data_IF_219912102525
#
_entry.id   IF_219912102525
#
_cell.length_a   1.000
_cell.length_b   1.000
_cell.length_c   1.000
_cell.angle_alpha   90.00
_cell.angle_beta   90.00
_cell.angle_gamma   90.00
#
_symmetry.space_group_name_H-M   'P 1'
#
loop_
_entity.id
_entity.type
_entity.pdbx_description
1 polymer ?
#
# COMPACT_ATOMS: atom_id res chain seq x y z
N UNK A 1 0.22 -55.76 -2.17
CA UNK A 1 1.15 -54.89 -1.27
C UNK A 1 1.06 -53.03 -2.15
N UNK A 2 1.23 -53.17 -3.71
CA UNK A 2 1.47 -52.03 -4.04
C UNK A 2 0.22 -51.17 -4.37
N UNK A 3 -0.90 -51.35 -4.54
CA UNK A 3 -1.72 -50.15 -4.33
C UNK A 3 -1.86 -49.28 -3.19
N UNK A 4 -1.33 -49.59 -2.10
CA UNK A 4 -1.77 -49.17 -0.98
C UNK A 4 -0.18 -48.07 -0.63
N UNK A 5 1.34 -48.22 -1.92
CA UNK A 5 2.37 -47.33 -2.24
C UNK A 5 2.26 -46.30 -2.93
N UNK A 6 1.19 -47.00 -3.73
CA UNK A 6 0.82 -45.34 -5.31
C UNK A 6 -0.07 -44.75 -4.49
N UNK A 7 -0.93 -44.74 -3.38
CA UNK A 7 -2.01 -44.09 -3.31
C UNK A 7 -1.55 -42.61 -2.04
N UNK A 8 -0.38 -43.25 -0.90
CA UNK A 8 0.63 -42.71 -0.34
C UNK A 8 1.64 -41.48 -1.08
N UNK A 9 2.00 -41.82 -2.23
CA UNK A 9 3.33 -41.04 -2.92
C UNK A 9 2.25 -40.11 -3.74
N UNK A 10 1.04 -40.43 -4.25
CA UNK A 10 0.10 -39.30 -4.54
C UNK A 10 -0.66 -38.11 -3.31
N UNK A 11 -0.78 -38.36 -2.48
CA UNK A 11 -1.18 -37.92 -1.33
C UNK A 11 0.03 -37.07 -0.71
N UNK A 12 0.70 -37.52 -0.75
CA UNK A 12 2.34 -36.72 -0.41
C UNK A 12 2.67 -35.51 -1.18
N UNK A 13 2.36 -35.77 -3.05
CA UNK A 13 2.73 -35.04 -3.76
C UNK A 13 1.46 -33.57 -4.17
N UNK A 14 0.42 -33.97 -3.32
CA UNK A 14 -0.77 -32.82 -3.46
C UNK A 14 -0.33 -32.04 -2.40
N UNK A 15 0.46 -32.69 -1.62
CA UNK A 15 0.64 -31.80 0.26
C UNK A 15 1.41 -31.11 -0.30
N UNK A 16 2.55 -31.22 -1.43
CA UNK A 16 3.47 -30.32 -2.28
C UNK A 16 3.61 -29.48 -3.09
N UNK A 17 2.16 -29.26 -3.56
CA UNK A 17 2.19 -28.37 -4.53
C UNK A 17 1.87 -27.06 -3.29
N UNK A 18 3.28 -26.20 -3.89
CA UNK A 18 3.24 -24.80 -3.72
C UNK A 18 1.65 -24.10 -3.50
N UNK A 19 1.11 -23.65 -2.49
CA UNK A 19 -0.06 -22.98 -2.51
C UNK A 19 -0.15 -22.13 -3.78
N UNK A 20 -1.23 -22.47 -4.04
CA UNK A 20 -1.36 -21.51 -6.00
C UNK A 20 -1.99 -20.44 -5.46
N UNK A 21 -2.21 -19.87 -4.02
CA UNK A 21 -2.89 -18.56 -3.40
C UNK A 21 -2.04 -17.22 -3.16
N UNK A 22 -2.12 -16.18 -3.11
CA UNK A 22 -1.74 -14.97 -3.21
C UNK A 22 -0.93 -14.89 -2.11
N UNK A 23 0.01 -14.59 -2.35
CA UNK A 23 1.38 -14.85 -1.22
C UNK A 23 1.69 -13.37 -0.12
N UNK A 24 1.26 -11.88 -0.95
CA UNK A 24 1.23 -10.83 -0.20
C UNK A 24 -0.24 -10.38 -0.14
N UNK A 25 -0.31 -10.29 1.22
CA UNK A 25 -1.75 -9.53 1.67
C UNK A 25 -1.30 -7.48 1.81
N UNK A 26 -2.29 -7.02 1.30
CA UNK A 26 -2.02 -4.99 1.64
C UNK A 26 -3.25 -4.57 2.20
N UNK A 27 -2.95 -4.32 3.48
CA UNK A 27 -3.78 -2.85 3.63
C UNK A 27 -2.99 -2.13 4.14
N UNK A 28 -4.01 -0.57 3.64
CA UNK A 28 -2.87 0.88 3.82
C UNK A 28 -4.31 1.75 4.60
N UNK A 29 -4.17 2.95 5.08
CA UNK A 29 -4.99 3.69 5.50
C UNK A 29 -6.17 3.36 6.38
N UNK A 30 -5.84 2.26 7.17
CA UNK A 30 -7.10 1.50 8.01
C UNK A 30 -7.73 2.77 9.03
N UNK A 31 -6.23 3.80 9.26
CA UNK A 31 -6.78 4.71 10.70
C UNK A 31 -7.81 4.21 11.78
N UNK A 32 -6.78 3.18 12.59
CA UNK A 32 -7.51 2.35 13.56
C UNK A 32 -7.70 3.67 14.68
N UNK A 33 -6.98 4.69 14.89
CA UNK A 33 -7.16 5.82 15.75
C UNK A 33 -8.57 5.92 15.65
N UNK A 34 -9.49 6.14 14.58
CA UNK A 34 -10.60 6.50 14.54
C UNK A 34 -11.57 5.81 15.22
N UNK A 35 -12.66 5.83 16.51
CA UNK A 35 -12.97 5.02 17.25
C UNK A 35 -12.19 4.22 18.28
N UNK A 36 -11.07 4.47 18.30
CA UNK A 36 -10.11 3.23 19.32
C UNK A 36 -10.17 1.75 18.50
N UNK A 37 -9.86 1.58 17.69
CA UNK A 37 -10.51 0.18 17.06
C UNK A 37 -9.30 -1.00 16.72
N UNK A 38 -8.25 -0.45 17.76
CA UNK A 38 -6.70 -0.98 17.47
C UNK A 38 -6.71 -2.66 17.96
N UNK A 39 -8.19 -3.15 19.01
CA UNK A 39 -8.42 -4.51 19.26
C UNK A 39 -9.64 -5.15 18.73
N UNK A 40 -10.63 -4.24 17.90
CA UNK A 40 -11.42 -5.14 17.55
C UNK A 40 -11.60 -5.18 15.87
N UNK A 41 -11.00 -4.10 15.25
CA UNK A 41 -10.82 -4.39 14.13
C UNK A 41 -10.60 -5.75 13.67
N UNK A 42 -10.92 -6.21 12.94
CA UNK A 42 -10.65 -7.45 12.01
C UNK A 42 -11.00 -8.32 10.61
N UNK A 43 -9.72 -8.56 9.95
CA UNK A 43 -9.91 -8.85 8.16
C UNK A 43 -9.46 -9.80 8.15
N UNK A 44 -10.21 -10.73 7.01
CA UNK A 44 -9.71 -12.06 6.42
C UNK A 44 -8.40 -12.34 5.90
N UNK A 45 -7.36 -13.20 6.71
CA UNK A 45 -5.92 -13.45 6.36
C UNK A 45 -6.18 -14.14 5.02
N UNK A 46 -5.59 -13.39 3.72
CA UNK A 46 -5.72 -14.36 2.79
C UNK A 46 -4.27 -14.80 1.90
N UNK A 47 -2.96 -14.45 2.63
CA UNK A 47 -1.82 -14.66 2.35
C UNK A 47 -1.08 -14.61 3.36
N UNK A 48 0.17 -15.35 3.35
CA UNK A 48 1.08 -15.57 4.82
C UNK A 48 1.67 -13.96 5.07
N UNK A 49 2.53 -13.46 4.26
CA UNK A 49 2.65 -12.16 4.10
C UNK A 49 1.52 -10.69 4.24
N UNK A 50 1.75 -10.51 5.44
CA UNK A 50 1.00 -8.91 5.69
C UNK A 50 1.78 -7.61 5.02
N UNK A 51 1.14 -6.58 4.63
CA UNK A 51 1.78 -5.28 4.58
C UNK A 51 1.09 -4.18 4.62
N UNK A 52 1.39 -3.50 5.43
CA UNK A 52 0.68 -2.64 6.40
C UNK A 52 1.59 -1.13 5.85
N UNK A 53 1.17 -0.18 4.48
CA UNK A 53 1.07 0.39 3.84
C UNK A 53 0.56 1.97 4.64
N UNK A 54 1.18 1.98 5.27
CA UNK A 54 0.67 3.70 5.92
C UNK A 54 -0.61 3.93 6.58
N UNK A 55 -0.87 4.66 7.34
CA UNK A 55 -1.99 5.36 7.93
C UNK A 55 -2.81 4.02 8.30
N UNK A 56 -1.74 3.23 8.90
CA UNK A 56 -2.95 2.29 9.75
C UNK A 56 -3.26 2.59 11.32
N UNK A 57 -2.69 3.46 11.88
CA UNK A 57 -3.07 4.77 12.30
C UNK A 57 -2.18 5.29 13.81
N UNK A 58 -2.43 6.07 14.48
CA UNK A 58 -1.81 6.72 15.62
C UNK A 58 -0.61 6.15 16.32
N UNK A 59 0.99 6.16 15.98
CA UNK A 59 1.94 5.14 16.61
C UNK A 59 2.25 5.82 18.41
N UNK A 60 1.23 7.22 18.54
CA UNK A 60 1.61 7.82 19.47
C UNK A 60 -0.07 6.81 21.05
N UNK A 61 -0.24 6.04 19.94
CA UNK A 61 -1.79 4.90 20.89
C UNK A 61 -1.11 3.66 20.98
N UNK A 62 0.56 3.57 21.50
CA UNK A 62 1.54 2.48 21.23
C UNK A 62 0.83 1.53 21.92
N UNK A 63 0.66 1.33 22.76
CA UNK A 63 -0.47 -0.07 23.43
C UNK A 63 -1.49 -0.35 22.54
N UNK A 64 -2.59 0.11 21.99
CA UNK A 64 -3.22 0.44 21.25
C UNK A 64 -2.43 -0.73 19.67
N UNK A 65 -1.75 0.20 18.88
CA UNK A 65 -1.12 -0.24 18.52
C UNK A 65 -0.03 -1.68 18.21
N UNK A 66 0.53 -1.89 19.03
CA UNK A 66 1.04 -2.68 19.90
C UNK A 66 0.26 -4.09 19.80
N UNK A 67 -0.87 -3.65 20.13
CA UNK A 67 -1.96 -5.18 20.74
C UNK A 67 -2.60 -5.22 19.31
N UNK A 68 -2.68 -4.11 18.09
CA UNK A 68 -3.08 -4.76 16.72
C UNK A 68 -2.01 -5.48 16.26
N UNK A 69 -0.62 -5.23 16.16
CA UNK A 69 0.13 -5.88 15.34
C UNK A 69 0.09 -7.39 16.46
N UNK A 70 0.44 -7.65 17.39
CA UNK A 70 0.48 -8.99 18.19
C UNK A 70 -0.76 -9.76 17.61
N UNK A 71 -2.01 -9.27 17.64
CA UNK A 71 -3.14 -10.09 16.65
C UNK A 71 -2.80 -10.54 15.04
N UNK A 72 -1.85 -9.48 14.37
CA UNK A 72 -1.35 -10.28 13.12
C UNK A 72 -0.51 -11.12 13.27
N UNK A 73 0.56 -10.68 13.96
CA UNK A 73 1.30 -11.75 14.05
C UNK A 73 1.28 -13.40 14.61
N UNK A 74 0.14 -13.52 15.04
CA UNK A 74 -0.31 -15.05 14.73
C UNK A 74 -0.96 -15.48 13.67
N UNK A 75 -1.55 -14.86 12.45
CA UNK A 75 -2.29 -14.92 11.46
C UNK A 75 -0.89 -15.35 10.44
N UNK A 76 -0.17 -14.40 10.64
CA UNK A 76 0.59 -13.95 9.12
C UNK A 76 2.07 -14.65 9.88
N UNK A 77 3.33 -14.92 8.63
CA UNK A 77 4.47 -15.24 8.76
C UNK A 77 5.49 -14.21 9.02
N UNK A 78 4.90 -13.26 8.78
CA UNK A 78 5.64 -11.81 8.46
C UNK A 78 4.74 -10.60 8.18
N UNK A 79 5.00 -9.59 9.00
CA UNK A 79 4.14 -8.22 8.79
C UNK A 79 5.13 -6.96 8.34
N UNK A 80 5.14 -6.38 7.28
CA UNK A 80 5.69 -5.06 6.76
C UNK A 80 5.51 -4.05 7.27
N UNK A 81 5.67 -3.12 7.55
CA UNK A 81 5.10 -2.24 8.17
C UNK A 81 5.79 -0.71 7.78
N UNK A 82 5.17 0.02 6.98
CA UNK A 82 5.55 1.27 6.07
C UNK A 82 4.67 2.42 6.89
N UNK A 83 5.19 3.50 7.65
CA UNK A 83 4.58 4.33 8.41
C UNK A 83 3.98 5.12 7.41
N UNK A 84 2.90 5.81 7.37
CA UNK A 84 1.74 6.97 7.05
C UNK A 84 2.35 7.91 7.84
N UNK A 85 1.56 9.03 6.91
CA UNK A 85 1.80 10.59 7.80
C UNK A 85 0.62 10.36 9.29
N UNK A 86 -0.40 9.46 9.56
CA UNK A 86 -1.11 9.35 10.68
C UNK A 86 0.11 8.70 11.43
N UNK A 87 0.70 7.94 11.64
CA UNK A 87 1.79 7.39 12.81
C UNK A 87 2.17 8.40 12.94
N UNK A 88 2.79 9.20 12.64
CA UNK A 88 3.45 10.56 13.13
C UNK A 88 2.56 11.57 13.77
N UNK A 89 1.07 11.78 13.60
CA UNK A 89 0.15 12.28 14.63
C UNK A 89 0.26 12.37 15.97
N UNK A 90 0.45 13.59 16.96
CA UNK A 90 0.24 13.30 18.58
C UNK A 90 1.52 13.38 18.47
N UNK A 91 2.91 13.40 17.70
CA UNK A 91 4.26 12.59 18.26
C UNK A 91 5.19 13.58 17.53
N UNK A 92 6.54 13.65 17.63
CA UNK A 92 7.42 14.12 16.83
C UNK A 92 7.99 13.43 15.81
N UNK A 93 8.38 13.55 14.99
CA UNK A 93 9.19 12.82 13.74
C UNK A 93 9.92 11.79 14.55
N UNK A 94 11.22 12.00 15.22
CA UNK A 94 11.91 11.73 16.30
C UNK A 94 11.81 10.11 17.12
N UNK A 95 10.39 10.49 17.89
CA UNK A 95 9.70 9.58 18.76
C UNK A 95 9.08 8.64 17.89
N UNK A 96 8.21 8.70 16.99
CA UNK A 96 7.91 7.77 16.02
C UNK A 96 8.50 6.94 15.28
N UNK A 97 9.96 7.02 14.94
CA UNK A 97 10.51 6.59 14.42
C UNK A 97 11.20 5.69 15.56
N UNK A 98 11.56 6.74 16.61
CA UNK A 98 11.81 5.55 17.72
C UNK A 98 11.02 3.99 18.33
N UNK A 99 9.70 4.66 18.52
CA UNK A 99 8.72 3.99 19.13
C UNK A 99 8.27 2.19 17.81
N UNK A 100 8.46 3.02 16.55
CA UNK A 100 8.38 1.85 14.94
C UNK A 100 9.69 0.90 15.30
N UNK A 101 10.74 1.60 15.91
CA UNK A 101 12.02 0.66 15.94
C UNK A 101 12.05 -0.03 17.16
N UNK A 102 11.07 0.19 17.96
CA UNK A 102 10.95 -0.13 19.38
C UNK A 102 9.75 -1.77 19.34
N UNK A 103 8.55 -0.89 18.52
CA UNK A 103 7.90 -1.88 17.89
C UNK A 103 8.64 -3.51 17.42
N UNK A 104 9.01 -3.06 16.30
CA UNK A 104 9.89 -4.27 15.57
C UNK A 104 11.11 -5.02 16.75
N UNK A 105 11.32 -4.34 17.81
CA UNK A 105 12.55 -5.16 18.93
C UNK A 105 11.10 -5.57 19.84
N UNK A 106 9.77 -5.28 19.88
CA UNK A 106 9.15 -6.08 20.60
C UNK A 106 8.79 -7.47 21.10
N UNK A 107 9.52 -8.22 22.19
CA UNK A 107 9.34 -9.71 22.28
C UNK A 107 8.25 -10.14 21.55
N UNK A 108 6.75 -10.12 22.07
CA UNK A 108 5.35 -9.99 21.87
C UNK A 108 5.32 -10.34 20.88
N UNK A 109 5.93 -9.52 19.76
CA UNK A 109 5.88 -9.34 17.99
C UNK A 109 6.79 -10.82 17.66
N UNK A 110 7.60 -11.44 18.59
CA UNK A 110 8.07 -12.83 17.80
C UNK A 110 9.30 -12.47 16.91
N UNK A 111 9.63 -11.33 16.80
CA UNK A 111 10.55 -11.05 15.28
C UNK A 111 10.08 -11.27 13.90
N UNK A 112 8.45 -11.05 13.62
CA UNK A 112 7.96 -10.82 13.04
C UNK A 112 7.37 -9.67 12.09
N UNK A 113 7.70 -8.95 12.84
CA UNK A 113 7.50 -7.72 12.23
C UNK A 113 8.57 -6.83 11.69
N UNK A 114 8.54 -6.40 10.84
CA UNK A 114 9.48 -5.65 10.00
C UNK A 114 9.33 -4.29 9.60
N UNK A 115 9.94 -3.44 10.28
CA UNK A 115 10.01 -1.64 9.79
C UNK A 115 10.58 -1.56 8.53
N UNK A 116 9.88 -1.13 7.65
CA UNK A 116 9.97 -0.33 6.13
C UNK A 116 10.23 1.08 6.14
N UNK A 117 11.43 1.49 7.01
CA UNK A 117 11.79 2.47 6.60
C UNK A 117 13.06 3.16 6.17
N UNK A 118 13.33 3.68 5.23
CA UNK A 118 14.22 3.32 3.94
C UNK A 118 15.18 2.20 4.26
N UNK A 119 14.56 1.11 4.53
CA UNK A 119 14.60 -0.25 4.45
C UNK A 119 14.34 -1.44 3.16
N UNK A 120 15.77 -1.71 2.82
CA UNK A 120 15.61 -3.48 1.93
C UNK A 120 15.45 -4.69 2.74
N UNK A 121 14.70 -5.36 2.37
CA UNK A 121 14.19 -6.79 2.82
C UNK A 121 14.32 -7.95 1.62
N UNK A 122 15.23 -8.65 1.74
CA UNK A 122 15.25 -9.66 0.79
C UNK A 122 14.76 -10.91 1.33
N UNK A 123 13.47 -11.50 0.71
CA UNK A 123 13.27 -12.50 0.82
C UNK A 123 14.62 -13.99 0.70
N UNK A 124 14.55 -14.52 1.81
CA UNK A 124 15.61 -15.51 1.81
C UNK A 124 15.31 -17.18 2.14
N UNK A 125 13.74 -17.37 2.20
CA UNK A 125 13.45 -18.09 2.32
C UNK A 125 12.96 -19.45 1.16
N UNK A 126 12.51 -20.42 1.37
CA UNK A 126 12.13 -21.90 0.15
C UNK A 126 11.21 -21.69 -0.70
N UNK A 127 10.26 -20.90 -0.53
CA UNK A 127 9.21 -20.32 -1.51
C UNK A 127 9.60 -19.92 -2.75
N UNK A 128 9.85 -20.87 -3.74
CA UNK A 128 10.48 -20.78 -5.29
C UNK A 128 9.13 -19.31 -5.69
N UNK A 129 8.01 -18.99 -5.57
CA UNK A 129 7.48 -18.14 -5.88
C UNK A 129 7.62 -16.53 -5.30
N UNK A 130 8.35 -16.69 -4.59
CA UNK A 130 9.06 -15.40 -3.65
C UNK A 130 10.30 -15.77 -3.55
N UNK A 131 11.16 -16.25 -4.35
CA UNK A 131 12.47 -16.58 -4.57
C UNK A 131 12.96 -15.41 -4.91
N UNK A 132 13.92 -14.44 -4.87
CA UNK A 132 14.33 -13.61 -5.48
C UNK A 132 13.43 -12.14 -5.41
N UNK A 133 12.58 -12.20 -4.34
CA UNK A 133 12.20 -11.05 -4.08
C UNK A 133 12.61 -9.94 -2.93
N UNK A 134 12.61 -8.84 -3.70
CA UNK A 134 13.29 -7.73 -2.67
C UNK A 134 11.98 -6.95 -2.45
N UNK A 135 12.04 -6.52 -1.02
CA UNK A 135 10.81 -5.32 -0.44
C UNK A 135 12.13 -4.03 -0.45
N UNK A 136 11.40 -3.29 -0.96
CA UNK A 136 12.04 -1.95 -0.17
C UNK A 136 10.72 -0.92 -0.03
N UNK A 137 10.73 -0.38 1.33
CA UNK A 137 9.57 0.82 1.68
C UNK A 137 10.36 2.01 2.18
N UNK A 138 9.78 3.37 2.70
CA UNK A 138 9.86 4.08 3.25
C UNK A 138 8.16 4.67 3.22
N UNK A 139 8.34 5.87 3.80
CA UNK A 139 6.66 6.58 4.05
C UNK A 139 6.75 7.17 2.23
N UNK A 140 8.29 7.56 2.06
CA UNK A 140 7.87 8.76 0.65
C UNK A 140 7.31 10.31 1.18
N UNK A 141 8.04 11.27 1.86
CA UNK A 141 7.47 12.03 2.11
C UNK A 141 7.31 13.56 0.34
N UNK A 142 6.53 14.36 0.43
CA UNK A 142 5.99 15.15 -0.95
C UNK A 142 7.25 16.21 -0.88
N UNK A 143 7.86 15.70 -2.27
CA UNK A 143 8.24 17.30 -2.68
C UNK A 143 7.57 18.70 -2.38
N UNK A 144 8.00 19.56 -1.66
CA UNK A 144 7.75 21.10 -1.82
C UNK A 144 8.48 21.90 -2.51
N UNK A 145 7.54 22.61 -4.10
CA UNK A 145 7.86 23.73 -4.43
C UNK A 145 8.20 24.89 -3.35
N UNK A 146 9.32 25.16 -3.92
CA UNK A 146 9.70 26.60 -2.95
C UNK A 146 8.73 27.87 -3.08
N UNK A 147 7.90 27.63 -4.33
CA UNK A 147 7.41 29.41 -4.31
C UNK A 147 6.10 28.85 -3.61
N UNK A 148 5.50 27.67 -2.77
CA UNK A 148 4.77 27.49 -2.47
C UNK A 148 4.47 27.18 -1.36
N UNK A 149 5.44 26.92 -0.68
CA UNK A 149 5.94 26.41 0.66
C UNK A 149 4.98 27.15 1.97
N UNK A 150 5.02 28.76 2.15
CA UNK A 150 3.91 29.14 2.71
C UNK A 150 2.23 28.61 3.17
N UNK A 151 1.70 28.40 1.74
CA UNK A 151 0.66 28.10 1.34
C UNK A 151 0.52 26.89 1.62
N UNK A 152 1.14 25.56 1.63
CA UNK A 152 1.33 24.09 1.78
C UNK A 152 1.21 24.18 3.29
N UNK A 153 1.91 25.04 3.82
CA UNK A 153 2.39 24.78 5.35
C UNK A 153 1.28 25.20 6.18
N UNK A 154 0.71 26.05 5.44
CA UNK A 154 -0.55 26.40 5.86
C UNK A 154 -1.66 25.36 5.91
N UNK A 155 -1.78 24.74 4.67
CA UNK A 155 -3.14 23.64 3.95
C UNK A 155 -2.69 22.32 4.33
N UNK A 156 -1.49 22.02 4.84
CA UNK A 156 -1.67 20.60 5.16
C UNK A 156 -1.45 20.22 6.26
N UNK A 157 -2.22 19.26 6.81
CA UNK A 157 -2.61 18.84 8.17
C UNK A 157 -1.32 18.60 8.85
N UNK A 158 -0.82 17.82 7.81
CA UNK A 158 1.01 17.34 8.98
C UNK A 158 1.43 17.84 9.52
N UNK A 159 1.38 19.29 9.03
CA UNK A 159 2.43 20.80 9.66
C UNK A 159 1.89 20.97 11.09
N UNK A 160 0.12 20.85 11.20
CA UNK A 160 -0.27 20.72 12.18
C UNK A 160 -0.42 19.88 13.34
N UNK A 161 -0.43 18.79 13.21
CA UNK A 161 -0.66 17.61 13.80
C UNK A 161 0.94 16.84 14.04
N UNK A 162 1.71 16.82 13.45
CA UNK A 162 2.96 16.65 13.83
C UNK A 162 3.74 17.32 14.36
N UNK A 163 4.52 17.03 15.58
CA UNK A 163 5.10 18.23 16.65
C UNK A 163 6.34 18.55 15.71
N UNK A 164 7.00 19.98 15.55
CA UNK A 164 7.90 20.34 15.24
C UNK A 164 8.28 20.33 13.76
N UNK A 165 7.14 19.64 13.23
CA UNK A 165 7.68 19.08 11.74
C UNK A 165 7.18 20.31 10.65
N UNK A 166 8.42 20.81 10.18
CA UNK A 166 8.23 22.21 9.57
C UNK A 166 8.67 21.95 7.71
N UNK A 167 8.23 22.77 7.26
CA UNK A 167 7.96 22.36 5.48
C UNK A 167 9.40 22.51 4.97
N UNK A 168 10.93 22.49 5.31
CA UNK A 168 12.05 22.75 5.26
C UNK A 168 12.28 20.74 5.73
N UNK A 169 12.27 20.39 6.76
CA UNK A 169 12.06 19.24 7.13
C UNK A 169 11.54 18.38 6.33
N UNK A 170 10.06 18.25 5.96
CA UNK A 170 9.60 17.73 5.06
C UNK A 170 9.90 17.75 4.03
N UNK A 171 10.76 18.34 3.27
CA UNK A 171 11.27 18.77 2.02
C UNK A 171 12.80 17.81 1.89
N UNK A 172 13.21 17.82 3.10
CA UNK A 172 14.95 17.77 3.17
C UNK A 172 14.25 15.78 3.29
N UNK A 173 13.65 15.06 4.24
CA UNK A 173 13.24 13.85 4.36
C UNK A 173 13.20 13.47 3.22
N UNK A 174 11.42 13.87 2.33
CA UNK A 174 11.42 13.42 0.68
C UNK A 174 12.53 13.22 0.26
N UNK A 175 13.50 14.21 -0.18
CA UNK A 175 15.00 14.07 -0.70
C UNK A 175 15.64 13.20 0.01
N UNK A 176 15.88 12.78 1.29
CA UNK A 176 16.78 11.96 1.20
C UNK A 176 16.08 10.36 1.02
N UNK A 177 14.72 10.01 0.96
CA UNK A 177 13.97 8.87 0.95
C UNK A 177 13.78 8.74 -0.39
N UNK A 178 13.89 9.79 -1.14
CA UNK A 178 13.83 9.36 -2.59
C UNK A 178 15.06 9.70 -3.53
N UNK A 179 16.67 9.86 -2.85
CA UNK A 179 17.41 9.17 -3.03
C UNK A 179 18.24 7.93 -2.59
N UNK A 180 17.72 7.53 -1.59
CA UNK A 180 17.78 6.51 -1.01
C UNK A 180 17.51 5.06 -1.82
N UNK A 181 15.72 5.76 -1.89
CA UNK A 181 15.11 4.85 -2.84
C UNK A 181 15.86 4.41 -4.34
N UNK A 182 16.00 5.35 -4.67
CA UNK A 182 16.62 5.28 -6.07
C UNK A 182 18.17 4.48 -6.26
N UNK A 183 18.58 4.89 -5.37
CA UNK A 183 20.30 3.80 -5.11
C UNK A 183 19.69 2.69 -4.66
N UNK A 184 18.87 2.08 -4.28
CA UNK A 184 18.85 0.76 -4.04
C UNK A 184 17.94 0.14 -5.15
N UNK A 185 16.94 0.62 -6.06
CA UNK A 185 16.61 0.15 -7.32
C UNK A 185 17.54 0.22 -8.28
N UNK A 186 18.54 1.04 -8.61
CA UNK A 186 19.58 0.60 -9.13
C UNK A 186 20.76 0.25 -8.64
N UNK A 187 20.85 -0.51 -7.87
CA UNK A 187 21.82 -1.43 -6.91
C UNK A 187 20.99 -2.89 -7.32
N UNK A 188 19.56 -3.08 -7.14
CA UNK A 188 19.07 -4.36 -7.85
C UNK A 188 19.26 -4.53 -9.10
N UNK A 189 18.61 -3.28 -9.74
CA UNK A 189 18.71 -3.63 -11.74
C UNK A 189 19.72 -3.60 -12.09
N UNK A 190 21.00 -3.11 -11.43
CA UNK A 190 22.47 -3.32 -11.87
C UNK A 190 23.02 -4.75 -11.50
N UNK A 191 23.30 -4.87 -10.34
CA UNK A 191 24.15 -6.22 -9.83
C UNK A 191 23.17 -7.30 -9.74
N UNK A 192 21.85 -7.48 -9.47
CA UNK A 192 20.94 -8.38 -9.29
C UNK A 192 19.79 -8.53 -9.71
N UNK A 193 20.34 -8.72 -11.52
CA UNK A 193 18.90 -8.70 -12.63
C UNK A 193 18.04 -9.56 -12.21
N UNK A 194 17.79 -10.71 -11.62
CA UNK A 194 16.86 -11.93 -11.43
C UNK A 194 16.36 -11.61 -10.18
N UNK A 195 16.45 -10.44 -9.18
CA UNK A 195 15.04 -10.37 -8.48
C UNK A 195 14.16 -9.22 -8.54
N UNK A 196 12.94 -10.19 -8.38
CA UNK A 196 11.66 -8.62 -8.36
C UNK A 196 11.80 -7.65 -7.20
N UNK A 197 11.31 -6.50 -7.18
CA UNK A 197 11.58 -5.64 -6.24
C UNK A 197 9.96 -5.21 -6.41
N UNK A 198 9.77 -5.35 -4.97
CA UNK A 198 8.20 -4.60 -4.56
C UNK A 198 8.69 -3.68 -3.59
N UNK A 199 7.87 -2.39 -4.27
CA UNK A 199 8.43 -0.88 -3.65
C UNK A 199 6.96 -0.81 -3.26
N UNK A 200 7.05 -0.30 -1.99
CA UNK A 200 6.00 -0.06 -0.91
C UNK A 200 6.16 1.85 -0.34
N UNK A 201 5.98 1.79 -0.97
CA UNK A 201 5.77 3.36 0.22
C UNK A 201 3.84 4.06 0.48
N UNK A 202 3.84 4.73 1.29
CA UNK A 202 2.59 5.39 1.51
C UNK A 202 2.71 6.31 0.54
N UNK A 203 2.86 7.50 0.67
CA UNK A 203 2.76 8.30 -0.41
C UNK A 203 2.94 7.77 -2.19
N UNK A 204 2.27 8.61 -3.37
CA UNK A 204 2.74 8.36 -4.31
C UNK A 204 3.91 8.84 -4.85
N UNK A 205 4.67 8.60 -5.52
CA UNK A 205 5.55 9.31 -6.26
C UNK A 205 4.81 9.86 -7.39
N UNK A 206 5.20 11.31 -7.39
CA UNK A 206 4.98 11.73 -8.56
C UNK A 206 5.09 11.95 -9.91
N UNK A 207 4.98 11.60 -10.73
CA UNK A 207 5.18 12.24 -12.18
C UNK A 207 5.74 13.41 -12.34
N UNK A 208 6.87 13.58 -13.22
CA UNK A 208 7.24 14.87 -14.23
C UNK A 208 5.70 15.44 -15.26
N UNK A 209 5.05 16.37 -14.22
CA UNK A 209 4.09 16.66 -15.34
C UNK A 209 2.34 17.22 -14.69
N UNK A 210 2.95 16.88 -13.62
CA UNK A 210 1.46 16.70 -13.15
C UNK A 210 0.88 17.64 -12.68
N UNK A 211 0.67 18.72 -13.43
CA UNK A 211 -0.30 20.09 -12.92
C UNK A 211 -1.69 19.53 -13.24
N UNK A 212 -1.98 19.13 -12.90
CA UNK A 212 -3.93 18.19 -12.61
C UNK A 212 -5.01 20.05 -12.33
N UNK A 213 -5.17 20.84 -13.04
CA UNK A 213 -6.30 21.91 -12.84
C UNK A 213 -7.09 21.21 -12.63
N UNK A 214 -7.92 21.40 -11.68
CA UNK A 214 -9.65 20.68 -11.28
C UNK A 214 -10.16 20.92 -12.19
N UNK A 215 -10.66 20.28 -12.43
CA UNK A 215 -12.33 19.94 -13.04
C UNK A 215 -13.21 18.40 -12.80
N UNK A 216 -14.06 18.59 -12.41
CA UNK A 216 -15.20 17.78 -12.04
C UNK A 216 -15.18 16.65 -13.15
N UNK A 217 -15.12 15.57 -12.72
CA UNK A 217 -16.31 14.41 -13.31
C UNK A 217 -14.94 13.30 -13.83
N UNK A 218 -14.83 12.53 -12.85
CA UNK A 218 -14.65 10.58 -13.27
C UNK A 218 -13.26 10.18 -15.02
N UNK A 219 -12.41 10.31 -14.35
CA UNK A 219 -11.51 9.49 -15.24
C UNK A 219 -10.24 9.05 -14.65
N UNK A 220 -9.98 8.55 -12.96
CA UNK A 220 -8.56 8.40 -12.82
C UNK A 220 -7.64 7.53 -13.71
N UNK A 221 -6.87 8.11 -14.74
CA UNK A 221 -5.59 7.82 -15.31
C UNK A 221 -4.70 8.38 -14.36
N UNK A 222 -4.27 7.34 -13.63
CA UNK A 222 -2.81 6.91 -13.08
C UNK A 222 -2.20 6.30 -13.25
N UNK A 223 -1.38 6.65 -14.77
CA UNK A 223 -0.10 5.92 -15.30
C UNK A 223 1.00 6.41 -14.62
N UNK A 224 1.64 5.19 -14.12
CA UNK A 224 3.36 5.94 -13.30
C UNK A 224 4.25 5.54 -14.61
N UNK A 225 5.48 5.97 -15.27
CA UNK A 225 6.13 5.77 -15.51
C UNK A 225 7.22 6.92 -15.38
N UNK A 226 7.84 6.91 -14.54
CA UNK A 226 8.94 7.70 -14.41
C UNK A 226 9.76 7.00 -14.57
N UNK A 227 10.67 7.65 -15.72
CA UNK A 227 11.78 7.29 -16.38
C UNK A 227 12.95 6.20 -15.73
N UNK A 228 13.05 6.02 -14.79
CA UNK A 228 13.79 5.84 -13.65
C UNK A 228 13.70 4.14 -13.04
N UNK A 229 12.44 3.94 -13.54
CA UNK A 229 11.75 2.89 -12.97
C UNK A 229 12.27 1.57 -13.50
N UNK A 230 12.64 0.43 -13.77
CA UNK A 230 13.16 -0.91 -14.87
C UNK A 230 12.20 -1.88 -14.77
N UNK A 231 11.93 -2.69 -15.91
CA UNK A 231 11.62 -4.12 -16.09
C UNK A 231 11.72 -4.87 -14.91
N UNK A 232 10.94 -5.12 -14.17
CA UNK A 232 10.46 -6.09 -12.74
C UNK A 232 10.58 -5.31 -11.36
N UNK A 233 10.48 -3.93 -11.70
CA UNK A 233 10.14 -3.27 -10.42
C UNK A 233 8.47 -2.79 -10.34
N UNK A 234 7.74 -3.46 -9.29
CA UNK A 234 6.12 -3.40 -8.68
C UNK A 234 6.33 -2.16 -7.66
N UNK A 235 5.39 -1.45 -7.78
CA UNK A 235 5.42 -0.29 -6.92
C UNK A 235 4.37 -0.34 -6.42
N UNK A 236 3.71 -0.35 -5.01
CA UNK A 236 2.38 -0.07 -4.43
C UNK A 236 2.28 0.93 -3.22
N UNK A 237 1.05 1.71 -3.46
CA UNK A 237 1.33 3.32 -3.02
C UNK A 237 -0.25 2.61 -2.26
N UNK A 238 -0.36 3.55 -0.98
CA UNK A 238 -1.84 3.66 0.16
C UNK A 238 -2.35 5.19 -0.75
N UNK A 239 -3.61 4.63 -0.88
CA UNK A 239 -4.17 6.11 -1.28
C UNK A 239 -5.81 5.86 -0.73
N UNK A 240 -6.22 6.79 -0.11
CA UNK A 240 -7.58 6.27 0.56
C UNK A 240 -8.19 7.78 -0.22
N UNK A 241 -9.47 7.65 -1.27
CA UNK A 241 -11.24 7.70 -1.64
C UNK A 241 -11.73 7.78 -0.44
N UNK A 242 -12.46 8.64 0.07
CA UNK A 242 -12.92 8.31 1.29
C UNK A 242 -14.59 7.86 1.17
N UNK A 243 -14.99 6.78 2.67
CA UNK A 243 -16.71 6.48 2.35
C UNK A 243 -16.42 5.07 2.46
N UNK A 244 -16.79 4.76 3.86
CA UNK A 244 -17.54 3.54 4.57
C UNK A 244 -17.68 2.39 3.47
N UNK A 245 -16.83 1.25 4.24
CA UNK A 245 -15.92 0.17 3.53
C UNK A 245 -14.73 -0.24 3.20
N UNK A 246 -13.97 -1.11 4.13
CA UNK A 246 -12.20 -1.35 3.94
C UNK A 246 -12.24 -2.08 2.98
N UNK A 247 -11.94 -1.42 1.89
CA UNK A 247 -11.00 -1.82 0.42
C UNK A 247 -9.78 -1.08 0.18
N UNK A 248 -8.70 -1.60 0.42
CA UNK A 248 -7.32 -0.93 -0.45
C UNK A 248 -6.70 -1.77 -1.43
N UNK A 249 -6.62 -1.02 -2.64
CA UNK A 249 -6.20 -1.26 -3.77
C UNK A 249 -5.16 -0.83 -4.35
N UNK A 250 -4.33 -1.73 -3.32
CA UNK A 250 -2.65 -1.78 -4.01
C UNK A 250 -2.74 -2.01 -5.64
N UNK A 251 -2.01 -1.11 -6.88
CA UNK A 251 -2.49 -1.33 -7.73
C UNK A 251 -0.76 -1.65 -8.34
N UNK A 252 -0.44 -3.29 -8.69
CA UNK A 252 0.69 -3.19 -9.05
C UNK A 252 1.23 -3.09 -10.94
N UNK A 253 1.52 -2.58 -10.81
CA UNK A 253 2.09 -2.02 -12.46
C UNK A 253 2.80 -3.33 -13.04
N UNK A 254 2.19 -4.36 -13.72
CA UNK A 254 2.58 -5.29 -14.74
C UNK A 254 4.19 -5.40 -14.86
N UNK A 255 4.31 -6.85 -14.60
CA UNK A 255 3.85 -8.06 -15.13
C UNK A 255 4.42 -8.88 -14.14
N UNK A 256 2.77 -9.44 -14.00
CA UNK A 256 2.12 -10.65 -13.03
C UNK A 256 2.64 -10.70 -11.75
N UNK A 257 1.46 -9.81 -10.76
CA UNK A 257 0.59 -10.25 -9.95
C UNK A 257 -0.52 -10.13 -10.48
N UNK A 258 -1.73 -11.54 -10.94
CA UNK A 258 -2.81 -12.27 -11.26
C UNK A 258 -3.60 -11.56 -9.32
N UNK A 259 -4.46 -11.59 -9.54
CA UNK A 259 -5.48 -11.86 -8.92
C UNK A 259 -5.39 -13.10 -9.79
N UNK A 260 -5.90 -14.07 -9.59
CA UNK A 260 -6.52 -15.20 -10.04
C UNK A 260 -7.04 -16.06 -9.49
N UNK A 261 -8.24 -16.72 -9.71
CA UNK A 261 -9.15 -17.19 -9.41
C UNK A 261 -10.36 -16.19 -8.97
N UNK A 262 -11.36 -16.28 -9.66
CA UNK A 262 -11.98 -16.93 -10.59
C UNK A 262 -12.97 -16.01 -12.02
N UNK A 263 -13.20 -16.04 -13.26
CA UNK A 263 -13.61 -15.66 -14.24
C UNK A 263 -15.20 -15.39 -13.73
N UNK A 264 -15.73 -14.27 -13.88
CA UNK A 264 -16.84 -14.73 -13.30
C UNK A 264 -17.13 -12.54 -13.64
N UNK A 265 -18.15 -12.47 -14.62
CA UNK A 265 -18.87 -11.43 -15.11
C UNK A 265 -19.91 -11.12 -13.91
N UNK A 266 -19.86 -10.12 -13.30
CA UNK A 266 -21.40 -9.61 -12.53
C UNK A 266 -21.74 -8.35 -13.28
N UNK A 267 -22.46 -8.56 -14.14
CA UNK A 267 -23.67 -7.50 -14.20
C UNK A 267 -24.69 -7.17 -13.06
N UNK A 268 -24.55 -5.74 -12.93
CA UNK A 268 -25.37 -5.39 -12.19
C UNK A 268 -26.88 -5.69 -11.84
N UNK A 269 -27.32 -7.19 -11.23
CA UNK A 269 -28.54 -7.49 -11.18
C UNK A 269 -29.20 -6.22 -10.03
N UNK A 270 -29.57 -5.11 -10.34
CA UNK A 270 -30.91 -4.00 -9.75
C UNK A 270 -31.54 -4.86 -8.05
N UNK A 271 -30.48 -4.28 -7.35
CA UNK A 271 -31.30 -5.00 -6.26
C UNK A 271 -32.84 -3.78 -6.34
N UNK A 272 -34.46 -4.09 -6.49
CA UNK A 272 -35.56 -3.38 -6.36
C UNK A 272 -35.86 -2.47 -4.95
N UNK A 273 -34.98 -1.36 -5.00
CA UNK A 273 -35.76 -0.72 -3.80
C UNK A 273 -37.45 -0.68 -4.02
N UNK A 274 -38.03 -0.85 -2.46
CA UNK A 274 -39.40 -1.16 -1.87
C UNK A 274 -40.11 0.13 -2.91
N UNK A 275 -41.44 -0.56 -3.39
CA UNK A 275 -42.07 1.04 -4.31
C UNK A 275 -42.62 2.04 -2.99
N UNK A 276 -43.07 3.02 -2.94
CA UNK A 276 -43.53 4.42 -2.31
C UNK A 276 -43.90 4.91 -3.82
N UNK A 277 -45.13 4.83 -3.58
CA UNK A 277 -46.05 5.42 -5.13
C UNK A 277 -45.91 6.64 -4.97
N UNK A 278 -45.95 7.21 -5.88
CA UNK A 278 -45.62 8.76 -5.97
C UNK A 278 -45.08 8.87 -7.79
N UNK A 279 -46.70 9.10 -8.67
CA UNK A 279 -46.47 9.77 -9.84
C UNK A 279 -45.49 10.88 -9.77
N UNK A 280 -45.09 10.92 -11.55
CA UNK A 280 -45.12 12.02 -12.50
C UNK A 280 -43.98 12.14 -13.16
N UNK A 281 -44.58 11.99 -14.51
CA UNK A 281 -43.32 11.84 -15.62
C UNK A 281 -42.75 13.26 -16.55
N UNK A 282 -41.46 12.95 -16.98
CA UNK A 282 -40.74 14.14 -18.04
C UNK A 282 -39.87 13.32 -18.71
N UNK A 283 -39.68 13.30 -19.54
CA UNK A 283 -38.76 13.53 -21.17
C UNK A 283 -37.51 14.03 -21.04
N UNK A 284 -36.35 13.36 -21.79
CA UNK A 284 -35.35 14.55 -22.55
C UNK A 284 -33.90 14.04 -22.87
N UNK A 285 -34.03 14.26 -23.94
CA UNK A 285 -32.64 13.21 -24.62
C UNK A 285 -31.11 14.14 -24.67
N UNK A 286 -30.52 13.67 -25.75
CA UNK A 286 -29.42 14.05 -26.14
C UNK A 286 -27.94 14.13 -25.61
N UNK A 287 -26.36 13.97 -25.82
CA UNK A 287 -26.18 13.91 -26.91
C UNK A 287 -25.01 14.36 -27.53
N UNK A 288 -23.53 14.04 -27.89
CA UNK A 288 -22.66 14.97 -28.41
C UNK A 288 -21.30 14.46 -27.83
N UNK A 289 -20.25 14.06 -29.01
CA UNK A 289 -19.37 13.96 -29.62
C UNK A 289 -18.12 15.30 -29.40
N UNK A 290 -16.93 14.78 -29.43
CA UNK A 290 -16.33 16.57 -29.99
C UNK A 290 -14.76 15.65 -29.33
N UNK A 291 -13.70 15.28 -30.41
CA UNK A 291 -12.67 15.26 -30.48
C UNK A 291 -12.13 16.58 -30.13
N UNK A 292 -10.47 16.85 -30.03
CA UNK A 292 -9.59 17.55 -30.28
C UNK A 292 -8.09 17.43 -30.08
N UNK A 293 -7.59 17.42 -30.76
CA UNK A 293 -6.02 17.13 -31.16
C UNK A 293 -5.17 18.59 -30.18
N UNK A 294 -3.99 18.39 -29.58
CA UNK A 294 -3.21 19.65 -30.45
C UNK A 294 -2.04 19.85 -29.27
N UNK A 295 -0.80 19.47 -29.21
CA UNK A 295 0.51 20.48 -29.29
C UNK A 295 0.85 20.35 -27.66
N UNK A 296 1.68 20.28 -27.29
CA UNK A 296 3.14 20.59 -26.05
C UNK A 296 3.70 21.26 -25.36
N UNK A 297 4.01 21.89 -24.46
CA UNK A 297 4.90 22.70 -23.90
C UNK A 297 4.80 22.15 -22.48
#
# INVERSE_FOLDING_TARGET
MDFLQGATRRLTSLLQQPPTGPRLQILSDVHLEVGEQYRTFTFPATAPFLILAGDTGYLSHYDGYLAFLKAQVTRFERVFLVLGNHEFYKGSYEETIEAAQRLEREPALQGKVVLLHRRRWDYDGDDENLRGLTILGCTLWSALPDDSREMVQLAVSDFKHIRDWTAQRHHDTHLEEAAWLRGEVERVAGEEKRRQVLVVTHHAPSRRGSRTRTRRGARGSMLTRPSWWTEGVVVVVGEVAGGEGVGVWAHALLGRLCAAGDQGVCEPEGVRAPEQHGREEGEGAAGGQGGEEAAWV
#
